data_IF_435428416813
#
_entry.id   IF_435428416813
#
_cell.length_a   1.000
_cell.length_b   1.000
_cell.length_c   1.000
_cell.angle_alpha   90.00
_cell.angle_beta   90.00
_cell.angle_gamma   90.00
#
_symmetry.space_group_name_H-M   'P 1'
#
loop_
_entity.id
_entity.type
_entity.pdbx_description
1 polymer ?
#
# COMPACT_ATOMS: atom_id res chain seq x y z
N UNK A 1 -6.59 31.92 0.91
CA UNK A 1 -6.83 30.89 0.15
C UNK A 1 -6.62 29.74 0.60
N UNK A 2 -7.45 28.91 0.86
CA UNK A 2 -6.95 27.21 1.61
C UNK A 2 -6.55 26.32 0.63
N UNK A 3 -5.90 25.45 1.21
CA UNK A 3 -5.23 24.12 0.18
C UNK A 3 -6.23 23.78 -1.07
N UNK A 4 -7.84 23.62 -0.14
CA UNK A 4 -8.63 23.49 -0.73
C UNK A 4 -8.92 24.43 -2.08
N UNK A 5 -8.73 25.58 -2.13
CA UNK A 5 -8.89 26.44 -3.49
C UNK A 5 -8.24 26.63 -4.01
N UNK A 6 -7.12 26.04 -3.73
CA UNK A 6 -6.08 25.96 -5.26
C UNK A 6 -6.01 24.28 -5.90
N UNK A 7 -6.50 23.68 -5.15
CA UNK A 7 -7.10 22.34 -5.58
C UNK A 7 -7.90 22.37 -6.70
N UNK A 8 -9.15 23.31 -6.44
CA UNK A 8 -10.22 23.61 -6.96
C UNK A 8 -9.65 23.99 -8.43
N UNK A 9 -9.03 25.29 -7.81
CA UNK A 9 -8.18 25.80 -8.91
C UNK A 9 -7.99 25.24 -10.12
N UNK A 10 -7.01 24.54 -9.55
CA UNK A 10 -6.18 23.34 -10.58
C UNK A 10 -6.88 22.82 -11.35
N UNK A 11 -7.83 21.43 -11.09
CA UNK A 11 -9.15 20.78 -11.15
C UNK A 11 -10.06 21.55 -12.38
N UNK A 12 -10.31 22.80 -12.18
CA UNK A 12 -10.90 23.88 -13.08
C UNK A 12 -10.37 23.79 -14.85
N UNK A 13 -8.54 24.09 -14.25
CA UNK A 13 -8.28 24.49 -15.54
C UNK A 13 -7.89 23.07 -15.98
N UNK A 14 -7.50 22.08 -15.41
CA UNK A 14 -7.44 20.67 -16.08
C UNK A 14 -8.75 20.24 -16.67
N UNK A 15 -10.16 21.12 -16.41
CA UNK A 15 -11.27 20.63 -16.96
C UNK A 15 -11.50 21.47 -18.23
N UNK A 16 -10.65 22.70 -18.13
CA UNK A 16 -10.54 23.34 -19.24
C UNK A 16 -9.70 23.37 -20.21
N UNK A 17 -8.83 22.42 -20.45
CA UNK A 17 -8.06 21.46 -21.25
C UNK A 17 -8.55 20.20 -21.80
N UNK A 18 -9.70 19.70 -21.26
CA UNK A 18 -10.42 18.37 -21.23
C UNK A 18 -9.86 17.11 -21.07
N UNK A 19 -9.16 17.82 -19.84
CA UNK A 19 -8.42 16.16 -19.32
C UNK A 19 -8.98 16.26 -17.71
N UNK A 20 -9.34 14.94 -17.53
CA UNK A 20 -9.84 14.27 -16.32
C UNK A 20 -8.98 13.51 -15.26
N UNK A 21 -8.47 14.57 -14.19
CA UNK A 21 -7.94 14.62 -12.81
C UNK A 21 -8.52 12.85 -12.63
N UNK A 22 -7.90 11.86 -12.47
CA UNK A 22 -7.70 10.34 -11.64
C UNK A 22 -7.32 10.27 -10.42
N UNK A 23 -8.27 9.92 -9.17
CA UNK A 23 -8.28 10.16 -7.94
C UNK A 23 -7.97 8.31 -7.28
N UNK A 24 -7.10 8.22 -6.43
CA UNK A 24 -7.30 6.69 -5.78
C UNK A 24 -6.97 7.28 -4.43
N UNK A 25 -7.13 6.33 -3.35
CA UNK A 25 -7.06 6.98 -2.11
C UNK A 25 -5.78 4.83 -1.16
N UNK A 26 -5.70 5.14 -0.34
CA UNK A 26 -4.92 3.87 0.42
C UNK A 26 -4.88 4.29 1.88
N UNK A 27 -5.49 3.32 2.98
CA UNK A 27 -5.57 3.19 4.17
C UNK A 27 -4.63 2.10 4.26
N UNK A 28 -3.47 2.37 5.58
CA UNK A 28 -2.68 1.51 5.86
C UNK A 28 -2.96 1.32 6.94
N UNK A 29 -2.44 0.09 7.80
CA UNK A 29 -2.29 -0.69 8.96
C UNK A 29 -3.57 -1.71 9.10
N UNK A 30 -3.82 -1.37 7.83
CA UNK A 30 -5.18 -2.29 7.43
C UNK A 30 -4.67 -4.55 8.31
N UNK A 31 -5.55 -4.54 9.11
CA UNK A 31 -5.59 -5.65 10.10
C UNK A 31 -7.25 -6.35 10.41
N UNK A 32 -8.24 -5.14 10.54
CA UNK A 32 -9.91 -5.90 11.25
C UNK A 32 -10.84 -5.05 10.64
N UNK A 33 -11.85 -4.98 10.64
CA UNK A 33 -13.02 -4.67 10.79
C UNK A 33 -13.29 -3.16 11.70
N UNK A 34 -13.19 -1.86 11.11
CA UNK A 34 -13.32 -1.02 12.30
C UNK A 34 -14.45 -0.06 11.70
N UNK A 35 -14.94 0.88 12.53
CA UNK A 35 -16.19 1.97 12.51
C UNK A 35 -15.64 2.63 11.21
N UNK A 36 -13.91 3.36 11.35
CA UNK A 36 -13.40 3.85 10.24
C UNK A 36 -13.17 3.08 8.94
N UNK A 37 -12.79 2.42 9.13
CA UNK A 37 -13.22 1.34 7.80
C UNK A 37 -14.32 1.05 7.17
N UNK A 38 -15.24 1.31 7.98
CA UNK A 38 -16.77 1.22 7.45
C UNK A 38 -17.18 2.34 6.86
N UNK A 39 -16.77 3.48 7.34
CA UNK A 39 -16.54 4.63 7.07
C UNK A 39 -15.83 5.09 5.54
N UNK A 40 -14.48 4.13 5.44
CA UNK A 40 -14.39 4.59 4.11
C UNK A 40 -14.82 3.82 3.06
N UNK A 41 -15.08 2.51 3.41
CA UNK A 41 -15.95 1.63 2.41
C UNK A 41 -17.01 1.90 1.87
N UNK A 42 -17.89 2.80 2.70
CA UNK A 42 -19.09 3.72 2.43
C UNK A 42 -18.48 4.83 1.87
N UNK A 43 -17.79 5.29 1.34
CA UNK A 43 -17.10 6.42 0.89
C UNK A 43 -16.76 6.03 -0.68
N UNK A 44 -15.86 5.32 -1.01
CA UNK A 44 -15.17 4.20 -2.32
C UNK A 44 -16.90 3.80 -2.67
N UNK A 45 -18.09 3.89 -2.34
CA UNK A 45 -19.36 2.69 -3.04
C UNK A 45 -20.08 4.34 -3.28
N UNK A 46 -19.83 5.58 -2.82
CA UNK A 46 -20.56 6.54 -2.88
C UNK A 46 -19.89 7.51 -4.02
N UNK A 47 -18.85 7.87 -4.27
CA UNK A 47 -17.69 8.46 -4.78
C UNK A 47 -17.56 7.31 -5.77
N UNK A 48 -16.94 6.38 -6.09
CA UNK A 48 -16.67 5.44 -7.27
C UNK A 48 -15.10 5.51 -7.33
N UNK A 49 -14.09 6.04 -6.14
CA UNK A 49 -12.95 6.20 -6.07
C UNK A 49 -12.45 5.20 -5.44
N UNK A 50 -11.71 4.42 -6.43
CA UNK A 50 -10.70 3.19 -5.77
C UNK A 50 -10.07 2.93 -4.52
N UNK A 51 -10.06 2.21 -3.28
CA UNK A 51 -9.85 2.22 -2.17
C UNK A 51 -8.48 1.11 -2.28
N UNK A 52 -7.73 1.23 -1.78
CA UNK A 52 -6.88 0.47 -1.53
C UNK A 52 -6.48 0.22 -0.17
N UNK A 53 -6.01 -0.63 0.45
CA UNK A 53 -5.86 -1.14 1.82
C UNK A 53 -4.86 -1.71 1.91
N UNK A 54 -3.82 -0.93 3.10
CA UNK A 54 -2.56 -1.96 2.94
C UNK A 54 -2.52 -2.73 4.31
N UNK A 55 -2.68 -3.74 4.42
CA UNK A 55 -3.11 -5.31 5.03
C UNK A 55 -1.27 -5.59 5.91
N UNK A 56 -1.42 -6.00 7.16
CA UNK A 56 -0.33 -6.64 7.72
C UNK A 56 -0.68 -8.00 7.94
N UNK A 57 0.04 -8.89 7.46
CA UNK A 57 -0.34 -10.32 6.68
C UNK A 57 -0.46 -10.78 8.27
N UNK A 58 0.68 -10.78 9.11
CA UNK A 58 0.68 -11.46 10.18
C UNK A 58 -0.39 -11.10 11.76
N UNK A 59 -0.93 -9.90 11.13
CA UNK A 59 -1.99 -9.69 12.14
C UNK A 59 -3.38 -9.64 11.48
N UNK A 60 -3.60 -10.09 10.20
CA UNK A 60 -4.90 -10.61 9.47
C UNK A 60 -5.86 -11.35 10.22
N UNK A 61 -6.91 -10.03 10.14
CA UNK A 61 -7.90 -11.40 10.93
C UNK A 61 -9.38 -11.16 10.01
N UNK A 62 -9.87 -12.36 10.12
CA UNK A 62 -11.50 -13.06 9.24
C UNK A 62 -12.00 -12.03 8.80
N UNK A 63 -12.56 -11.49 10.07
CA UNK A 63 -13.93 -10.53 9.79
C UNK A 63 -13.59 -9.23 8.21
N UNK A 64 -12.25 -8.73 8.32
CA UNK A 64 -11.52 -8.30 7.00
C UNK A 64 -12.16 -8.59 5.92
N UNK A 65 -11.47 -10.14 5.91
CA UNK A 65 -11.59 -10.81 4.53
C UNK A 65 -13.14 -11.05 4.19
N UNK A 66 -13.72 -11.26 5.29
CA UNK A 66 -15.36 -11.65 4.93
C UNK A 66 -16.12 -10.13 4.21
N UNK A 67 -15.57 -9.07 4.87
CA UNK A 67 -16.15 -8.20 4.70
C UNK A 67 -15.64 -7.27 3.46
N UNK A 68 -15.11 -7.41 3.27
CA UNK A 68 -14.20 -7.25 1.42
C UNK A 68 -15.01 -7.93 0.68
N UNK A 69 -15.89 -9.09 0.82
CA UNK A 69 -16.09 -9.78 -0.38
C UNK A 69 -17.16 -9.18 -1.06
N UNK A 70 -17.76 -8.37 -0.18
CA UNK A 70 -18.62 -7.25 -0.46
C UNK A 70 -18.24 -6.29 -1.18
N UNK A 71 -17.05 -5.62 -1.42
CA UNK A 71 -16.60 -4.78 -2.02
C UNK A 71 -16.09 -4.61 -3.76
N UNK A 72 -16.33 -3.83 -4.38
CA UNK A 72 -16.06 -3.86 -6.00
C UNK A 72 -15.25 -2.85 -5.86
N UNK A 73 -14.44 -2.13 -5.70
CA UNK A 73 -13.13 -1.88 -6.43
C UNK A 73 -12.46 -1.38 -5.11
N UNK A 74 -12.63 -2.19 -4.09
CA UNK A 74 -11.12 -2.46 -3.02
C UNK A 74 -10.19 -3.40 -3.20
N UNK A 75 -8.78 -2.62 -3.32
CA UNK A 75 -7.91 -3.33 -3.40
C UNK A 75 -7.14 -3.76 -2.21
N UNK A 76 -6.29 -4.75 -2.12
CA UNK A 76 -5.38 -5.14 -0.89
C UNK A 76 -3.68 -5.22 -1.36
N UNK A 77 -3.34 -4.51 -0.37
CA UNK A 77 -2.02 -4.24 -0.83
C UNK A 77 -1.16 -5.36 0.53
N UNK A 78 0.15 -5.43 0.29
CA UNK A 78 0.73 -5.88 1.49
C UNK A 78 1.45 -4.78 2.35
N UNK A 79 1.49 -4.90 3.37
CA UNK A 79 1.90 -4.04 4.16
C UNK A 79 2.96 -4.31 5.29
N UNK A 80 4.00 -4.72 4.88
CA UNK A 80 5.47 -5.84 5.41
C UNK A 80 5.08 -6.88 5.67
N UNK A 81 5.04 -7.74 6.62
CA UNK A 81 4.80 -8.68 7.77
C UNK A 81 4.17 -8.76 8.90
N UNK A 82 4.53 -8.37 9.88
CA UNK A 82 4.31 -7.99 11.08
C UNK A 82 4.49 -6.36 11.74
N UNK A 83 4.70 -5.84 10.68
CA UNK A 83 4.96 -4.43 11.33
C UNK A 83 6.00 -4.32 12.56
N UNK A 84 6.93 -5.08 12.50
CA UNK A 84 7.75 -5.12 14.13
C UNK A 84 8.73 -4.15 13.43
N UNK A 85 9.48 -3.35 14.42
CA UNK A 85 10.45 -2.79 14.35
C UNK A 85 11.56 -3.46 14.40
N UNK A 86 12.55 -4.04 13.66
CA UNK A 86 13.97 -4.67 13.44
C UNK A 86 15.19 -3.50 13.93
N UNK A 87 14.52 -2.44 14.11
CA UNK A 87 16.49 -1.53 14.16
C UNK A 87 16.82 -1.50 15.38
N UNK A 88 17.80 -1.97 15.71
CA UNK A 88 18.80 -1.49 17.22
C UNK A 88 18.33 0.63 17.50
N UNK A 89 18.21 0.10 19.11
CA UNK A 89 18.25 1.59 19.87
C UNK A 89 19.01 2.72 18.84
N UNK A 90 18.24 4.29 18.62
CA UNK A 90 18.55 5.46 18.02
C UNK A 90 19.06 5.22 16.34
N UNK A 91 18.68 3.80 16.16
CA UNK A 91 17.44 4.20 14.48
C UNK A 91 16.40 4.40 14.50
N UNK A 92 16.02 5.17 13.24
CA UNK A 92 14.34 4.88 13.26
C UNK A 92 13.44 3.60 12.82
N UNK A 93 12.49 3.52 12.87
CA UNK A 93 11.83 2.03 12.62
C UNK A 93 11.71 1.62 11.59
N UNK A 94 12.13 0.60 11.30
CA UNK A 94 11.98 0.01 10.28
C UNK A 94 11.74 -1.48 10.31
N UNK A 95 10.85 -2.09 9.42
CA UNK A 95 10.96 -3.39 9.16
C UNK A 95 11.27 -4.16 8.18
N UNK A 96 11.51 -3.46 6.82
CA UNK A 96 11.91 -4.20 5.97
C UNK A 96 13.11 -3.58 5.86
N UNK A 97 14.48 -3.53 6.74
CA UNK A 97 15.59 -3.48 7.51
C UNK A 97 16.89 -3.95 6.46
N UNK A 98 17.84 -3.39 6.53
CA UNK A 98 19.63 -3.37 6.17
C UNK A 98 20.37 -4.11 7.70
N UNK A 99 19.58 -4.48 8.69
CA UNK A 99 20.40 -4.82 9.72
C UNK A 99 20.15 -6.74 10.09
N UNK A 100 18.82 -7.13 9.40
CA UNK A 100 18.61 -8.81 9.30
C UNK A 100 19.21 -9.12 8.16
N UNK A 101 19.50 -10.60 7.89
CA UNK A 101 20.02 -11.31 7.03
C UNK A 101 18.93 -11.05 5.72
N UNK A 102 19.63 -10.57 4.50
CA UNK A 102 18.64 -10.21 3.25
C UNK A 102 17.74 -11.66 3.15
N UNK A 103 18.09 -12.68 3.39
CA UNK A 103 17.03 -13.56 3.27
C UNK A 103 16.04 -13.81 4.19
N UNK A 104 16.02 -13.21 5.53
CA UNK A 104 14.98 -13.19 6.57
C UNK A 104 13.90 -12.36 6.33
N UNK A 105 14.30 -11.55 5.83
CA UNK A 105 13.53 -10.13 5.52
C UNK A 105 12.76 -10.70 3.75
N UNK A 106 13.34 -11.25 3.27
CA UNK A 106 12.82 -11.56 2.15
C UNK A 106 11.82 -12.92 2.37
N UNK A 107 11.67 -13.74 3.19
CA UNK A 107 11.28 -14.72 3.64
C UNK A 107 9.80 -14.50 4.39
N UNK A 108 10.04 -13.32 5.19
CA UNK A 108 8.86 -12.70 5.90
C UNK A 108 7.93 -11.82 4.92
N UNK A 109 8.58 -11.58 4.09
CA UNK A 109 7.82 -11.20 2.56
C UNK A 109 7.17 -11.96 1.73
N UNK A 110 7.51 -13.13 1.42
CA UNK A 110 7.06 -14.63 0.70
C UNK A 110 6.05 -14.76 1.40
N UNK A 111 6.04 -15.11 2.83
CA UNK A 111 5.27 -15.22 3.42
C UNK A 111 3.94 -14.35 3.78
N UNK A 112 4.13 -12.97 4.00
CA UNK A 112 2.86 -12.07 3.71
C UNK A 112 1.98 -12.28 2.26
N UNK A 113 2.88 -12.48 1.40
CA UNK A 113 2.84 -12.61 -0.04
C UNK A 113 1.41 -13.76 -0.01
N UNK A 114 1.96 -14.71 0.09
CA UNK A 114 1.31 -16.06 0.24
C UNK A 114 0.13 -16.50 1.11
N UNK A 115 -0.16 -15.56 2.11
CA UNK A 115 -1.10 -15.26 3.23
C UNK A 115 -2.30 -14.67 2.62
N UNK A 116 -1.36 -13.70 1.70
CA UNK A 116 -2.34 -12.41 0.98
C UNK A 116 -3.23 -12.67 -0.03
N UNK A 117 -2.50 -13.17 -1.29
CA UNK A 117 -2.68 -14.02 -2.00
C UNK A 117 -3.88 -15.47 -1.74
N UNK A 118 -3.52 -15.89 -0.93
CA UNK A 118 -4.66 -17.22 -0.24
C UNK A 118 -5.84 -16.43 0.13
N UNK A 119 -5.70 -15.43 0.85
CA UNK A 119 -7.13 -15.09 1.43
C UNK A 119 -8.20 -13.96 1.06
N UNK A 120 -7.38 -13.25 -0.07
CA UNK A 120 -7.72 -12.43 -0.85
C UNK A 120 -7.92 -12.88 -2.57
N UNK A 121 -7.39 -13.52 -2.53
CA UNK A 121 -7.30 -13.94 -4.13
C UNK A 121 -7.09 -12.70 -5.50
N UNK A 122 -7.69 -12.58 -6.05
CA UNK A 122 -7.74 -11.40 -6.99
C UNK A 122 -8.53 -9.89 -6.63
N UNK A 123 -8.23 -10.04 -5.08
CA UNK A 123 -8.28 -8.51 -4.73
C UNK A 123 -6.92 -8.15 -4.28
N UNK A 124 -6.11 -9.33 -3.66
CA UNK A 124 -4.71 -8.81 -3.62
C UNK A 124 -3.98 -8.49 -4.92
N UNK A 125 -3.49 -7.20 -4.95
CA UNK A 125 -2.44 -6.68 -6.06
C UNK A 125 -1.07 -6.72 -5.22
N UNK A 126 -0.10 -7.54 -6.16
CA UNK A 126 1.20 -7.70 -5.67
C UNK A 126 2.20 -5.84 -5.48
N UNK A 127 1.70 -5.35 -4.65
CA UNK A 127 2.17 -3.85 -4.39
C UNK A 127 2.47 -3.88 -2.81
N UNK A 128 4.07 -3.62 -2.56
CA UNK A 128 4.26 -3.48 -1.21
C UNK A 128 4.56 -2.22 -0.65
N UNK A 129 3.89 -2.23 0.50
CA UNK A 129 3.70 -0.65 1.00
C UNK A 129 4.78 -0.92 2.45
N UNK A 130 5.64 -0.31 2.40
CA UNK A 130 6.86 -0.36 3.61
C UNK A 130 6.16 0.04 4.89
N UNK A 131 6.15 -0.40 5.46
CA UNK A 131 5.70 0.25 6.95
C UNK A 131 6.49 1.36 7.36
N UNK A 132 6.25 2.46 8.12
CA UNK A 132 6.61 3.62 8.51
C UNK A 132 7.24 4.35 7.23
N UNK A 133 7.19 3.80 5.77
CA UNK A 133 7.63 4.32 4.38
C UNK A 133 9.13 4.33 4.53
N UNK A 134 9.82 3.59 5.18
CA UNK A 134 10.88 2.81 5.32
C UNK A 134 11.43 1.17 4.42
N UNK A 135 12.17 0.95 3.51
CA UNK A 135 12.92 0.25 3.10
C UNK A 135 14.10 -0.32 2.56
N UNK A 136 14.75 -0.98 2.66
CA UNK A 136 16.71 -0.54 2.16
C UNK A 136 16.30 -1.26 0.73
N UNK A 137 17.54 -0.59 0.07
CA UNK A 137 17.69 -0.92 -1.27
C UNK A 137 17.58 -2.18 -1.81
N UNK A 138 17.93 -3.33 -1.30
CA UNK A 138 18.02 -4.27 -1.62
C UNK A 138 16.98 -5.18 -1.63
N UNK A 139 16.29 -4.87 -0.22
CA UNK A 139 14.74 -5.57 -0.31
C UNK A 139 14.15 -4.81 -1.28
N UNK A 140 14.18 -3.55 -1.78
CA UNK A 140 13.39 -2.98 -3.06
C UNK A 140 14.07 -3.77 -4.27
N UNK A 141 15.05 -4.24 -4.34
CA UNK A 141 15.61 -4.62 -5.68
C UNK A 141 15.10 -6.02 -5.73
N UNK A 142 15.11 -6.86 -4.47
CA UNK A 142 14.35 -8.42 -4.53
C UNK A 142 12.86 -8.22 -4.93
N UNK A 143 12.30 -7.55 -4.77
CA UNK A 143 10.98 -7.45 -4.93
C UNK A 143 9.95 -8.31 -6.49
N UNK A 144 11.14 -7.72 -7.17
CA UNK A 144 10.27 -8.05 -8.60
C UNK A 144 10.60 -10.04 -8.70
N UNK A 145 11.50 -10.24 -7.57
CA UNK A 145 11.80 -11.92 -8.12
C UNK A 145 10.54 -12.61 -6.98
N UNK A 146 9.80 -11.61 -6.12
CA UNK A 146 9.02 -12.42 -5.22
C UNK A 146 7.60 -11.96 -5.59
N UNK A 147 7.35 -11.76 -7.10
CA UNK A 147 6.62 -11.58 -7.51
C UNK A 147 5.36 -10.36 -7.92
N UNK A 148 5.73 -9.51 -6.77
CA UNK A 148 5.42 -7.25 -6.37
C UNK A 148 5.82 -7.21 -8.16
N UNK A 149 5.00 -6.27 -8.10
CA UNK A 149 4.62 -5.56 -9.37
C UNK A 149 4.85 -3.91 -9.30
N UNK A 150 4.51 -3.60 -7.94
CA UNK A 150 5.44 -2.46 -7.63
C UNK A 150 5.44 -2.23 -5.95
N UNK A 151 5.51 -1.03 -5.64
CA UNK A 151 6.07 -0.43 -4.28
C UNK A 151 5.11 0.83 -4.34
N UNK A 152 4.64 1.30 -3.18
CA UNK A 152 3.72 2.66 -2.82
C UNK A 152 4.46 3.28 -1.71
N UNK A 153 4.89 4.28 -1.82
CA UNK A 153 5.80 5.30 -0.96
C UNK A 153 5.48 6.49 -0.73
N UNK A 154 5.95 6.94 0.38
CA UNK A 154 5.79 8.75 0.63
C UNK A 154 6.33 9.49 0.26
N UNK A 155 6.30 11.24 -0.54
CA UNK A 155 6.55 11.56 -1.13
C UNK A 155 6.61 11.16 -2.74
N UNK A 156 7.17 12.24 -3.35
CA UNK A 156 7.25 12.22 -4.95
C UNK A 156 8.20 11.12 -5.36
N UNK A 157 7.95 10.44 -5.86
CA UNK A 157 8.81 9.39 -6.57
C UNK A 157 9.84 10.09 -7.43
N UNK A 158 11.33 9.70 -7.68
CA UNK A 158 12.46 10.12 -8.41
C UNK A 158 12.60 9.65 -9.74
N UNK A 159 11.99 8.38 -9.98
CA UNK A 159 11.35 7.58 -11.37
C UNK A 159 10.44 6.70 -10.89
N UNK A 160 9.56 6.35 -12.39
CA UNK A 160 8.35 5.76 -12.10
C UNK A 160 8.98 4.19 -12.06
N UNK A 161 9.95 3.76 -12.31
CA UNK A 161 10.35 2.53 -11.96
C UNK A 161 11.61 2.35 -11.81
N UNK A 162 11.56 2.42 -9.99
CA UNK A 162 13.38 2.69 -9.29
C UNK A 162 13.94 1.24 -9.99
N UNK A 163 13.02 0.05 -9.98
CA UNK A 163 13.81 -1.17 -10.56
C UNK A 163 13.22 -1.94 -11.41
N UNK A 164 13.69 -2.30 -12.25
CA UNK A 164 13.48 -3.20 -13.71
C UNK A 164 11.85 -4.10 -12.91
N UNK A 165 10.81 -3.88 -13.13
CA UNK A 165 9.73 -4.54 -12.87
C UNK A 165 9.18 -4.08 -11.48
N UNK A 166 9.49 -2.86 -10.95
CA UNK A 166 8.42 -2.69 -10.38
C UNK A 166 8.56 -1.04 -10.17
N UNK A 167 6.89 -0.74 -10.33
CA UNK A 167 6.47 0.58 -10.44
C UNK A 167 6.63 0.98 -9.35
N UNK A 168 6.71 2.45 -8.69
CA UNK A 168 6.93 3.12 -7.62
C UNK A 168 5.36 4.00 -7.93
N UNK A 169 4.64 3.92 -7.30
CA UNK A 169 3.23 4.88 -6.72
C UNK A 169 3.27 5.58 -5.53
N UNK A 170 3.01 6.86 -5.53
CA UNK A 170 3.59 7.88 -4.24
C UNK A 170 1.89 8.14 -3.88
N UNK A 171 1.85 8.34 -2.30
CA UNK A 171 0.52 8.04 -1.87
C UNK A 171 1.16 9.79 -0.97
#
# INVERSE_FOLDING_TARGET
MSSWDQLRAELDLWQSEDRIATAWWRDDDAVSVTPALETLLRFEQDYKVPLALAVIPAALQDDLVERLVETLDTRVLQHGWSHQNHMPEGRKKQELDDVRDIGDVVADLRHGFSVLQSRFGNRFLPVLVPPWNRVAEDVVAALHSLGFCGISTFNARKAAEPYKGIMQVNT
#
